data_IF_648166678495
#
_entry.id   IF_648166678495
#
_cell.length_a   1.000
_cell.length_b   1.000
_cell.length_c   1.000
_cell.angle_alpha   90.00
_cell.angle_beta   90.00
_cell.angle_gamma   90.00
#
_symmetry.space_group_name_H-M   'P 1'
#
loop_
_entity.id
_entity.type
_entity.pdbx_description
1 polymer ?
#
# COMPACT_ATOMS: atom_id res chain seq x y z
N UNK A 1 -32.65 10.59 35.64
CA UNK A 1 -32.52 11.46 34.71
C UNK A 1 -31.58 10.53 33.21
N UNK A 2 -32.71 10.57 32.59
CA UNK A 2 -32.04 9.24 31.07
C UNK A 2 -30.44 9.56 30.21
N UNK A 3 -29.98 8.63 30.18
CA UNK A 3 -28.75 8.38 29.41
C UNK A 3 -28.95 9.33 27.98
N UNK A 4 -27.28 9.80 28.03
CA UNK A 4 -27.63 9.66 26.51
C UNK A 4 -26.51 8.84 25.73
N UNK A 5 -27.48 7.64 24.54
CA UNK A 5 -26.97 7.61 23.47
C UNK A 5 -26.02 7.81 22.72
N UNK A 6 -25.16 6.84 22.57
CA UNK A 6 -23.84 6.78 21.75
C UNK A 6 -24.49 7.45 20.20
N UNK A 7 -23.77 8.21 19.93
CA UNK A 7 -23.94 9.54 18.12
C UNK A 7 -24.00 8.14 17.11
N UNK A 8 -25.20 7.75 17.01
CA UNK A 8 -24.89 7.23 15.58
C UNK A 8 -24.76 7.91 14.60
N UNK A 9 -23.36 7.57 13.05
CA UNK A 9 -23.15 8.10 12.02
C UNK A 9 -23.40 9.63 12.26
N UNK A 10 -22.49 10.01 12.16
CA UNK A 10 -22.61 11.76 11.13
C UNK A 10 -22.72 11.42 9.86
N UNK A 11 -22.48 10.25 9.08
CA UNK A 11 -23.16 10.55 7.71
C UNK A 11 -24.59 9.98 7.20
N UNK A 12 -25.14 10.53 8.03
CA UNK A 12 -26.65 10.62 7.78
C UNK A 12 -27.33 12.35 8.19
N UNK A 13 -26.91 13.23 7.49
CA UNK A 13 -28.08 14.13 7.31
C UNK A 13 -27.71 15.45 6.24
N UNK A 14 -26.93 15.16 5.19
CA UNK A 14 -26.96 16.30 3.72
C UNK A 14 -28.19 15.60 3.11
N UNK A 15 -29.03 16.68 3.64
CA UNK A 15 -30.24 16.78 2.36
C UNK A 15 -29.83 17.29 0.86
N UNK A 16 -28.94 16.37 0.12
CA UNK A 16 -28.96 16.69 -1.17
C UNK A 16 -30.02 17.49 -2.01
N UNK A 17 -30.13 18.96 -1.88
CA UNK A 17 -31.02 19.66 -2.38
C UNK A 17 -31.22 18.65 -4.12
N UNK A 18 -32.39 18.41 -3.95
CA UNK A 18 -32.34 17.56 -5.46
C UNK A 18 -32.41 18.47 -6.52
N UNK A 19 -31.31 19.04 -6.83
CA UNK A 19 -30.73 19.26 -8.07
C UNK A 19 -32.28 18.79 -9.54
N UNK A 20 -33.44 19.27 -10.09
CA UNK A 20 -33.96 18.87 -10.87
C UNK A 20 -33.41 18.34 -11.37
N UNK A 21 -33.84 16.92 -11.77
CA UNK A 21 -33.07 16.04 -13.25
C UNK A 21 -34.18 16.21 -13.97
N UNK A 22 -33.82 17.52 -14.71
CA UNK A 22 -34.10 17.80 -15.98
C UNK A 22 -33.23 16.61 -16.80
N UNK A 23 -34.24 15.55 -17.37
CA UNK A 23 -33.42 14.54 -18.33
C UNK A 23 -32.70 15.26 -19.41
N UNK A 24 -31.33 15.11 -18.87
CA UNK A 24 -30.57 15.60 -20.47
C UNK A 24 -30.80 15.31 -21.90
N UNK A 25 -31.10 16.31 -22.81
CA UNK A 25 -31.25 16.29 -24.26
C UNK A 25 -30.67 14.81 -24.50
N UNK A 26 -31.00 13.93 -25.19
CA UNK A 26 -30.45 12.86 -25.86
C UNK A 26 -28.96 13.25 -26.83
N UNK A 27 -28.95 14.07 -27.12
CA UNK A 27 -27.89 14.70 -28.34
C UNK A 27 -27.29 15.16 -27.27
N UNK A 28 -27.18 15.96 -25.76
CA UNK A 28 -25.66 16.13 -24.93
C UNK A 28 -25.16 14.49 -24.50
N UNK A 29 -26.29 13.48 -24.27
CA UNK A 29 -25.34 12.26 -23.67
C UNK A 29 -24.65 11.92 -25.26
N UNK A 30 -24.97 11.52 -25.96
CA UNK A 30 -24.32 11.64 -27.02
C UNK A 30 -22.66 11.71 -27.32
N UNK A 31 -23.05 12.92 -27.41
CA UNK A 31 -22.04 14.16 -27.52
C UNK A 31 -20.56 13.83 -26.48
N UNK A 32 -21.61 13.89 -25.41
CA UNK A 32 -20.52 13.11 -24.13
C UNK A 32 -20.16 12.09 -24.62
N UNK A 33 -20.58 11.48 -24.57
CA UNK A 33 -20.10 9.58 -25.03
C UNK A 33 -18.67 9.81 -25.87
N UNK A 34 -19.38 10.51 -27.25
CA UNK A 34 -18.45 10.41 -28.35
C UNK A 34 -16.82 11.18 -27.68
N UNK A 35 -16.70 12.27 -27.31
CA UNK A 35 -16.05 13.01 -26.38
C UNK A 35 -15.20 12.47 -25.47
N UNK A 36 -15.70 11.71 -24.73
CA UNK A 36 -15.14 10.43 -23.71
C UNK A 36 -14.26 9.45 -24.44
N UNK A 37 -15.22 8.68 -25.21
CA UNK A 37 -14.02 7.48 -25.93
C UNK A 37 -12.84 8.39 -26.66
N UNK A 38 -12.90 9.50 -27.61
CA UNK A 38 -12.00 9.74 -28.11
C UNK A 38 -10.80 10.48 -27.23
N UNK A 39 -10.83 11.03 -26.51
CA UNK A 39 -10.10 11.00 -24.61
C UNK A 39 -9.58 10.17 -24.21
N UNK A 40 -10.21 9.27 -24.11
CA UNK A 40 -9.57 7.49 -23.92
C UNK A 40 -8.79 7.31 -24.83
N UNK A 41 -9.25 7.17 -26.28
CA UNK A 41 -8.74 6.43 -27.14
C UNK A 41 -7.14 7.30 -27.75
N UNK A 42 -7.45 8.42 -27.29
CA UNK A 42 -5.69 9.50 -27.65
C UNK A 42 -5.01 9.00 -26.57
N UNK A 43 -4.97 8.73 -24.96
CA UNK A 43 -4.41 8.43 -24.10
C UNK A 43 -3.83 6.74 -23.99
N UNK A 44 -4.48 6.27 -25.26
CA UNK A 44 -3.73 4.38 -25.06
C UNK A 44 -2.40 5.09 -25.27
N UNK A 45 -1.06 4.01 -24.36
CA UNK A 45 -0.22 3.97 -24.81
C UNK A 45 0.38 3.00 -26.28
N UNK A 46 1.61 3.17 -26.78
CA UNK A 46 1.54 2.96 -28.17
C UNK A 46 1.71 1.17 -28.20
N UNK A 47 2.12 0.22 -27.33
CA UNK A 47 1.70 -0.76 -26.73
C UNK A 47 0.53 -1.42 -26.52
N UNK A 48 -0.81 -0.31 -26.46
CA UNK A 48 -1.98 -1.04 -26.72
C UNK A 48 -2.69 -0.77 -25.10
N UNK A 49 -2.21 -0.61 -24.38
CA UNK A 49 -2.85 -0.66 -22.93
C UNK A 49 -3.08 0.69 -22.56
N UNK A 50 -3.85 0.85 -21.72
CA UNK A 50 -3.83 1.91 -20.67
C UNK A 50 -3.32 1.96 -19.03
N UNK A 51 -2.82 2.92 -18.88
CA UNK A 51 -2.68 3.20 -17.16
C UNK A 51 -3.08 4.43 -17.19
N UNK A 52 -3.35 4.72 -16.20
CA UNK A 52 -3.60 6.03 -15.07
C UNK A 52 -2.06 6.22 -14.17
N UNK A 53 -2.29 7.15 -14.10
CA UNK A 53 -1.42 7.54 -12.55
C UNK A 53 -2.11 7.00 -11.13
N UNK A 54 -1.52 6.20 -10.62
CA UNK A 54 -1.90 6.10 -9.07
C UNK A 54 -1.20 6.73 -8.09
N UNK A 55 -2.76 7.48 -7.88
CA UNK A 55 -1.78 8.44 -6.80
C UNK A 55 -1.50 7.65 -5.41
N UNK A 56 -0.91 8.74 -4.64
CA UNK A 56 -0.38 7.99 -3.34
C UNK A 56 -0.55 9.12 -2.40
N UNK A 57 -0.07 8.87 -1.35
CA UNK A 57 -0.29 9.55 -0.01
C UNK A 57 1.25 10.24 0.04
N UNK A 58 1.26 11.42 1.02
CA UNK A 58 2.93 12.13 1.41
C UNK A 58 3.90 11.15 1.62
N UNK A 59 2.87 9.62 2.16
CA UNK A 59 3.78 8.67 2.54
C UNK A 59 5.38 8.13 1.42
N UNK A 60 4.44 7.89 0.73
CA UNK A 60 5.29 7.83 -0.74
C UNK A 60 7.14 8.87 -0.94
N UNK A 61 6.19 9.91 -1.08
CA UNK A 61 7.42 10.87 -0.88
C UNK A 61 8.62 11.12 0.35
N UNK A 62 7.94 10.80 1.17
CA UNK A 62 8.26 11.05 2.91
C UNK A 62 9.94 9.81 2.88
N UNK A 63 8.86 8.73 2.87
CA UNK A 63 9.20 7.52 2.39
C UNK A 63 10.78 6.95 1.56
N UNK A 64 10.68 7.67 0.55
CA UNK A 64 11.83 7.59 -0.64
C UNK A 64 12.60 8.74 -0.02
N UNK A 65 12.52 9.57 0.46
CA UNK A 65 13.51 10.75 0.79
C UNK A 65 14.25 10.35 2.29
N UNK A 66 13.83 9.29 2.73
CA UNK A 66 14.30 8.82 4.07
C UNK A 66 15.14 7.59 3.60
N UNK A 67 15.33 7.09 2.26
CA UNK A 67 15.90 6.44 2.26
C UNK A 67 16.97 6.80 1.41
N UNK A 68 16.73 7.37 0.49
CA UNK A 68 17.88 8.40 0.06
C UNK A 68 18.68 9.34 0.83
N UNK A 69 18.03 9.92 2.08
CA UNK A 69 18.88 10.24 3.28
C UNK A 69 19.86 9.23 3.76
N UNK A 70 19.14 7.99 4.02
CA UNK A 70 20.17 7.14 4.81
C UNK A 70 21.20 6.70 3.40
N UNK A 71 20.87 6.85 2.25
CA UNK A 71 22.07 6.32 1.45
C UNK A 71 23.31 7.42 1.66
N UNK A 72 22.80 8.64 1.64
CA UNK A 72 23.95 9.60 1.39
C UNK A 72 24.24 9.44 2.99
N UNK A 73 24.45 9.33 3.57
CA UNK A 73 24.40 9.43 4.96
C UNK A 73 25.78 8.08 5.07
N UNK A 74 25.43 6.99 4.32
CA UNK A 74 26.55 6.08 4.18
C UNK A 74 27.51 5.89 3.02
N UNK A 75 27.34 7.06 2.70
CA UNK A 75 28.23 7.70 1.39
C UNK A 75 27.70 6.99 0.21
N UNK A 76 26.41 6.12 0.07
CA UNK A 76 26.46 5.40 -0.97
C UNK A 76 25.48 5.83 -1.67
N UNK A 77 24.29 6.98 -1.62
CA UNK A 77 23.73 7.53 -2.51
C UNK A 77 24.08 7.65 -3.73
N UNK A 78 23.20 7.94 -4.76
CA UNK A 78 23.08 7.98 -6.62
C UNK A 78 23.82 9.77 -6.34
N UNK A 79 24.09 10.13 -7.44
CA UNK A 79 24.91 11.45 -7.75
C UNK A 79 23.11 12.71 -7.94
N UNK A 80 22.32 11.84 -8.21
CA UNK A 80 20.90 12.83 -8.15
C UNK A 80 20.35 12.60 -7.07
N UNK A 81 20.75 11.87 -6.12
CA UNK A 81 19.77 11.64 -4.96
C UNK A 81 19.26 13.07 -4.34
N UNK A 82 20.16 14.35 -4.23
CA UNK A 82 19.97 15.23 -3.46
C UNK A 82 18.87 15.69 -4.63
N UNK A 83 19.17 16.16 -5.43
CA UNK A 83 17.74 16.73 -6.33
C UNK A 83 16.35 16.20 -6.54
N UNK A 84 16.27 14.76 -5.93
CA UNK A 84 15.27 13.75 -6.07
C UNK A 84 14.44 14.38 -4.43
N UNK A 85 15.02 14.54 -3.65
CA UNK A 85 14.84 14.40 -2.46
C UNK A 85 14.32 16.19 -2.54
N UNK A 86 14.78 17.42 -2.99
CA UNK A 86 14.38 18.72 -3.42
C UNK A 86 12.95 18.51 -3.90
N UNK A 87 13.20 17.63 -5.00
CA UNK A 87 11.74 17.78 -5.88
C UNK A 87 10.59 16.80 -5.06
N UNK A 88 10.67 15.78 -4.48
CA UNK A 88 10.22 15.21 -3.26
C UNK A 88 9.30 16.37 -2.00
N UNK A 89 10.58 16.93 -1.35
CA UNK A 89 10.18 17.88 -0.73
C UNK A 89 9.28 18.79 -0.82
N UNK A 90 9.44 19.43 -2.15
CA UNK A 90 8.76 20.94 -2.77
C UNK A 90 7.19 19.82 -2.85
N UNK A 91 6.85 18.86 -3.15
CA UNK A 91 5.36 17.41 -3.52
C UNK A 91 4.90 17.71 -2.52
N UNK A 92 5.42 17.25 -1.21
CA UNK A 92 5.38 16.97 0.24
C UNK A 92 4.51 18.68 0.90
N UNK A 93 5.15 19.69 0.42
CA UNK A 93 4.44 21.42 1.08
C UNK A 93 3.52 21.50 0.03
N UNK A 94 3.13 20.71 -1.09
CA UNK A 94 2.14 21.08 -1.73
C UNK A 94 1.16 20.51 -1.53
N UNK A 95 1.07 19.02 -0.58
CA UNK A 95 -0.05 18.39 -0.16
C UNK A 95 0.15 18.64 1.48
N UNK A 96 0.56 19.68 2.17
CA UNK A 96 0.59 19.65 3.72
C UNK A 96 -0.99 20.41 3.47
N UNK A 97 -1.79 19.71 4.23
CA UNK A 97 -3.12 20.17 4.51
C UNK A 97 -3.32 21.99 5.32
N UNK A 98 -4.33 22.84 5.46
CA UNK A 98 -4.69 23.77 5.47
C UNK A 98 -4.22 23.77 7.66
N UNK A 99 -4.66 22.84 7.66
CA UNK A 99 -4.12 22.47 9.54
C UNK A 99 -2.72 22.07 10.00
N UNK A 100 -2.23 21.91 9.17
CA UNK A 100 -0.53 21.81 8.76
C UNK A 100 0.10 20.32 8.95
N UNK A 101 -1.00 19.40 8.93
CA UNK A 101 -0.87 17.96 8.86
C UNK A 101 -0.88 17.53 7.61
N UNK A 102 -0.56 16.00 7.20
CA UNK A 102 -0.83 15.25 5.76
C UNK A 102 -1.90 14.18 6.12
N UNK A 103 -2.32 13.66 5.20
CA UNK A 103 -3.83 12.73 5.68
C UNK A 103 -3.13 11.77 4.66
N UNK A 104 -3.95 10.03 4.47
CA UNK A 104 -3.80 9.77 3.51
C UNK A 104 -4.78 9.57 2.76
N UNK A 105 -5.89 10.56 2.53
CA UNK A 105 -6.02 11.02 0.84
C UNK A 105 -6.89 12.65 1.29
N UNK A 106 -7.37 12.81 0.07
CA UNK A 106 -7.72 14.27 0.21
C UNK A 106 -8.84 14.72 0.31
N UNK A 107 -8.48 15.94 1.66
CA UNK A 107 -9.73 16.07 2.89
C UNK A 107 -9.67 14.92 3.75
N UNK A 108 -9.08 14.31 3.99
CA UNK A 108 -8.69 13.05 5.24
C UNK A 108 -8.26 13.59 6.43
N UNK A 109 -8.82 13.25 7.39
CA UNK A 109 -7.83 13.74 9.07
C UNK A 109 -6.45 13.36 8.90
N UNK A 110 -6.02 14.36 9.60
CA UNK A 110 -4.31 14.35 9.96
C UNK A 110 -4.03 12.79 10.33
N UNK A 111 -3.05 12.55 9.55
CA UNK A 111 -2.72 11.11 9.91
C UNK A 111 -1.15 10.87 10.56
N UNK A 112 -1.00 10.66 11.71
CA UNK A 112 0.01 11.11 12.46
C UNK A 112 1.16 10.41 11.86
N UNK A 113 1.79 9.09 11.30
CA UNK A 113 2.29 8.34 11.27
C UNK A 113 3.37 8.91 9.54
N UNK A 114 2.41 9.68 8.58
CA UNK A 114 2.23 10.01 7.03
C UNK A 114 3.02 11.94 7.30
N UNK A 115 2.22 12.77 8.47
CA UNK A 115 2.97 14.12 9.18
C UNK A 115 4.04 14.19 9.77
N UNK A 116 4.42 12.65 10.41
CA UNK A 116 5.81 12.80 11.22
C UNK A 116 7.08 12.04 9.72
N UNK A 117 6.81 11.45 9.50
CA UNK A 117 7.46 11.16 8.10
C UNK A 117 7.59 12.38 7.15
N UNK A 118 6.45 13.06 6.92
CA UNK A 118 6.93 14.26 5.70
C UNK A 118 7.83 15.56 6.37
N UNK A 119 7.32 15.87 7.93
CA UNK A 119 8.26 16.98 8.62
C UNK A 119 9.60 16.55 8.66
N UNK A 120 9.91 15.11 9.06
CA UNK A 120 11.57 14.75 8.95
C UNK A 120 12.11 14.96 7.74
N UNK A 121 11.02 14.24 7.05
CA UNK A 121 11.74 14.11 5.12
C UNK A 121 11.80 16.21 4.50
N UNK A 122 11.24 16.86 5.17
CA UNK A 122 10.95 18.27 4.65
C UNK A 122 12.92 18.72 5.75
N UNK A 123 12.74 18.49 6.93
CA UNK A 123 13.84 18.74 7.64
C UNK A 123 15.09 18.41 6.50
N UNK A 124 15.25 17.16 6.39
CA UNK A 124 16.12 16.34 5.79
C UNK A 124 16.25 17.19 4.49
N UNK A 125 15.38 17.49 4.10
CA UNK A 125 15.56 18.31 2.53
C UNK A 125 15.85 19.85 2.81
N UNK A 126 16.42 20.13 4.10
CA UNK A 126 16.98 21.88 4.67
C UNK A 126 16.04 22.77 4.74
N UNK A 127 14.39 22.26 5.24
CA UNK A 127 13.45 23.19 5.31
C UNK A 127 13.73 23.66 6.83
N UNK A 128 13.37 25.29 7.15
CA UNK A 128 14.01 25.74 8.58
C UNK A 128 12.75 24.95 9.20
N UNK A 129 12.90 25.23 10.65
CA UNK A 129 11.97 24.17 11.64
C UNK A 129 10.98 25.55 11.99
N UNK A 130 11.72 26.77 11.86
CA UNK A 130 10.54 28.13 11.96
C UNK A 130 9.71 28.62 11.09
N UNK A 131 10.07 27.68 9.98
CA UNK A 131 9.15 27.91 8.41
C UNK A 131 7.76 28.03 8.66
N UNK A 132 6.78 28.97 8.12
CA UNK A 132 5.20 28.49 8.81
C UNK A 132 4.76 27.13 8.60
N UNK A 133 4.64 26.59 7.43
CA UNK A 133 4.24 25.18 6.94
C UNK A 133 4.97 24.31 7.94
N UNK A 134 6.39 24.54 8.70
CA UNK A 134 6.90 23.46 9.62
C UNK A 134 6.29 23.62 10.86
N UNK A 135 6.23 24.86 11.59
CA UNK A 135 5.34 25.11 12.68
C UNK A 135 4.10 24.72 13.01
N UNK A 136 3.56 24.87 11.74
CA UNK A 136 1.95 24.87 11.56
C UNK A 136 1.86 22.70 11.45
N UNK A 137 3.00 21.97 10.46
CA UNK A 137 3.04 20.83 11.08
C UNK A 137 3.25 20.03 12.58
N UNK A 138 4.29 21.00 13.04
CA UNK A 138 4.67 20.95 14.17
C UNK A 138 3.60 21.05 15.48
N UNK A 139 2.84 22.02 15.34
CA UNK A 139 1.73 22.10 16.15
C UNK A 139 0.57 21.01 15.96
N UNK A 140 0.63 20.86 14.66
CA UNK A 140 -0.98 19.99 14.55
C UNK A 140 -0.38 18.07 15.08
N UNK A 141 1.12 18.21 14.62
CA UNK A 141 1.78 16.34 14.97
C UNK A 141 1.66 16.46 16.54
N UNK A 142 2.09 17.45 17.49
CA UNK A 142 1.94 17.69 18.97
C UNK A 142 0.26 17.71 19.33
N UNK A 143 -0.19 18.16 18.60
CA UNK A 143 -2.30 18.12 19.43
C UNK A 143 -2.42 17.31 18.77
N UNK A 144 -2.22 16.14 18.29
CA UNK A 144 -2.45 15.10 17.44
C UNK A 144 -1.74 13.73 19.13
N UNK A 145 -0.67 14.06 19.64
CA UNK A 145 -0.43 13.15 20.88
C UNK A 145 0.70 13.15 20.23
N UNK A 146 1.70 13.43 19.28
CA UNK A 146 3.28 13.64 18.80
C UNK A 146 3.64 12.14 18.35
N UNK A 147 4.93 12.24 18.32
CA UNK A 147 5.40 11.17 17.04
C UNK A 147 5.44 10.17 18.29
N UNK A 148 4.61 9.75 19.67
CA UNK A 148 4.70 8.47 20.68
C UNK A 148 3.29 7.62 19.90
N UNK A 149 3.04 8.47 19.01
CA UNK A 149 2.05 7.88 18.48
C UNK A 149 2.00 7.39 16.91
N UNK A 150 3.09 7.37 16.65
CA UNK A 150 3.14 6.61 15.41
C UNK A 150 3.00 4.91 14.97
N UNK A 151 2.50 4.91 13.79
CA UNK A 151 2.88 3.23 13.60
C UNK A 151 4.26 2.29 13.82
N UNK A 152 4.07 1.48 13.57
CA UNK A 152 5.29 0.78 13.16
C UNK A 152 6.31 0.57 12.43
N UNK A 153 5.72 1.09 11.26
CA UNK A 153 6.43 1.42 10.21
C UNK A 153 7.14 2.50 9.90
N UNK A 154 6.76 3.38 10.76
CA UNK A 154 7.71 4.94 11.21
C UNK A 154 8.79 4.88 12.28
N UNK A 155 8.33 3.74 12.91
CA UNK A 155 9.20 3.18 13.93
C UNK A 155 10.66 2.82 12.58
N UNK A 156 9.92 1.75 12.16
CA UNK A 156 11.25 1.39 11.76
C UNK A 156 12.20 2.30 10.92
N UNK A 157 11.93 3.54 10.05
CA UNK A 157 11.97 4.68 9.13
C UNK A 157 12.87 5.47 10.11
N UNK A 158 12.51 5.95 11.31
CA UNK A 158 13.15 6.27 12.31
C UNK A 158 14.86 5.32 13.06
N UNK A 159 14.15 4.47 13.37
CA UNK A 159 15.12 3.11 13.75
C UNK A 159 16.51 3.66 12.39
N UNK A 160 15.89 2.96 11.24
CA UNK A 160 16.94 2.87 10.29
C UNK A 160 17.81 4.20 10.35
N UNK A 161 17.39 5.40 10.67
CA UNK A 161 17.80 6.66 10.50
C UNK A 161 18.52 7.18 11.94
N UNK A 162 18.59 6.00 13.20
CA UNK A 162 19.22 6.18 14.40
C UNK A 162 18.33 7.15 14.87
N UNK A 163 16.86 7.43 15.00
CA UNK A 163 16.45 8.77 15.75
C UNK A 163 15.63 7.63 16.45
N UNK A 164 15.10 6.74 16.80
CA UNK A 164 15.06 5.21 17.74
C UNK A 164 15.93 4.47 17.81
N UNK A 165 15.31 3.69 18.96
CA UNK A 165 16.61 2.44 19.01
C UNK A 165 15.25 1.10 18.24
N UNK A 166 16.07 0.16 17.31
CA UNK A 166 15.38 -1.18 17.02
C UNK A 166 14.47 -2.08 17.88
N UNK A 167 14.86 -1.65 19.38
CA UNK A 167 14.15 -2.60 20.90
C UNK A 167 12.62 -1.53 20.56
N UNK A 168 12.20 -0.45 19.98
CA UNK A 168 10.94 -0.05 20.34
C UNK A 168 10.17 -0.25 18.77
N UNK A 169 11.01 -1.06 17.95
CA UNK A 169 10.21 -1.71 16.61
C UNK A 169 9.28 -2.77 17.02
N UNK A 170 8.45 -3.51 16.71
CA UNK A 170 8.50 -4.64 16.71
C UNK A 170 9.46 -5.52 15.74
N UNK A 171 9.19 -7.00 16.84
CA UNK A 171 9.76 -7.96 16.02
C UNK A 171 9.57 -8.63 14.60
N UNK A 172 9.89 -8.55 13.91
CA UNK A 172 9.81 -9.05 12.37
C UNK A 172 11.46 -10.46 12.46
N UNK A 173 10.88 -11.34 12.77
CA UNK A 173 11.77 -12.78 12.82
C UNK A 173 12.06 -13.30 11.46
N UNK A 174 13.05 -13.50 10.98
CA UNK A 174 13.32 -14.16 9.82
C UNK A 174 13.50 -15.61 9.98
N UNK A 175 12.90 -16.15 10.97
CA UNK A 175 13.01 -17.45 11.21
C UNK A 175 11.64 -18.24 10.92
N UNK A 176 10.40 -17.46 10.93
CA UNK A 176 9.51 -17.72 10.34
C UNK A 176 9.45 -17.83 8.95
N UNK A 177 10.37 -17.76 8.05
CA UNK A 177 10.41 -18.32 6.71
C UNK A 177 10.85 -19.64 7.15
N UNK A 178 11.10 -20.21 8.14
CA UNK A 178 11.64 -21.86 8.07
C UNK A 178 10.36 -22.28 8.70
N UNK A 179 9.23 -21.66 8.69
CA UNK A 179 8.07 -22.93 9.20
C UNK A 179 7.23 -23.06 8.32
N UNK A 180 7.38 -25.07 8.67
CA UNK A 180 6.38 -25.40 7.72
C UNK A 180 4.67 -25.06 7.05
N UNK A 181 4.10 -25.31 5.67
CA UNK A 181 3.34 -24.52 5.77
C UNK A 181 1.89 -24.92 6.24
N UNK A 182 1.78 -26.00 6.84
CA UNK A 182 1.25 -26.80 8.15
C UNK A 182 1.23 -26.11 9.95
N UNK A 183 2.18 -25.38 9.59
CA UNK A 183 2.70 -24.52 10.85
C UNK A 183 1.46 -22.90 11.14
N UNK A 184 0.51 -22.45 12.12
CA UNK A 184 0.25 -21.12 12.65
C UNK A 184 1.34 -20.40 12.22
N UNK A 185 1.04 -19.32 11.93
CA UNK A 185 2.03 -18.33 11.38
C UNK A 185 3.38 -18.35 10.48
N UNK A 186 3.09 -19.17 9.33
CA UNK A 186 4.12 -19.88 8.31
C UNK A 186 3.98 -18.30 7.16
N UNK A 187 4.44 -18.20 6.58
CA UNK A 187 4.92 -16.81 5.87
C UNK A 187 3.45 -16.93 4.63
N UNK A 188 3.43 -17.92 4.33
CA UNK A 188 1.95 -18.68 3.08
C UNK A 188 1.01 -18.29 3.46
N UNK A 189 0.40 -18.29 5.33
CA UNK A 189 -0.99 -17.73 5.67
C UNK A 189 -1.24 -16.29 5.73
N UNK A 190 0.19 -15.37 5.60
CA UNK A 190 -0.01 -13.91 4.88
C UNK A 190 0.21 -13.98 3.73
N UNK A 191 -1.21 -12.99 3.09
CA UNK A 191 -1.94 -12.15 1.75
C UNK A 191 -0.28 -12.11 1.15
N UNK A 192 -0.90 -11.98 -0.17
CA UNK A 192 0.91 -12.31 -1.17
C UNK A 192 1.36 -10.74 -0.50
N UNK A 193 0.61 -9.66 -0.42
CA UNK A 193 1.55 -7.80 -0.65
C UNK A 193 2.22 -8.04 1.00
N UNK A 194 1.63 -8.52 1.86
CA UNK A 194 1.96 -8.27 3.06
C UNK A 194 3.17 -9.17 3.38
N UNK A 195 3.35 -10.40 2.57
CA UNK A 195 4.49 -11.68 2.73
C UNK A 195 5.65 -10.61 1.97
N UNK A 196 5.48 -10.36 1.30
CA UNK A 196 6.22 -9.23 -0.24
C UNK A 196 7.31 -8.42 0.68
N UNK A 197 6.21 -7.81 1.85
CA UNK A 197 7.10 -6.74 3.22
C UNK A 197 7.53 -7.10 4.01
N UNK A 198 6.96 -8.07 4.87
CA UNK A 198 7.32 -9.18 5.78
C UNK A 198 9.07 -10.05 5.43
N UNK A 199 9.19 -10.77 4.27
CA UNK A 199 10.35 -11.13 4.29
C UNK A 199 11.72 -10.19 4.31
N UNK A 200 11.21 -8.75 3.07
CA UNK A 200 12.98 -8.04 3.67
C UNK A 200 12.99 -7.24 4.45
N UNK A 201 11.70 -6.60 5.39
CA UNK A 201 11.81 -6.47 6.74
C UNK A 201 11.84 -7.12 7.36
N UNK A 202 12.45 -8.66 7.78
CA UNK A 202 12.80 -9.88 8.73
C UNK A 202 14.53 -9.69 8.23
N UNK A 203 15.08 -9.54 7.05
CA UNK A 203 16.08 -9.33 7.10
C UNK A 203 16.82 -7.97 7.40
N UNK A 204 16.18 -6.70 7.49
CA UNK A 204 16.32 -5.30 7.85
C UNK A 204 16.50 -5.77 9.62
N UNK A 205 15.27 -6.34 10.19
CA UNK A 205 15.25 -6.70 11.71
C UNK A 205 16.42 -7.60 12.33
N UNK A 206 17.04 -8.38 11.37
CA UNK A 206 18.04 -9.11 11.55
C UNK A 206 19.04 -8.30 11.62
N UNK A 207 19.65 -7.36 10.85
CA UNK A 207 20.87 -7.17 10.94
C UNK A 207 20.98 -5.55 11.51
N UNK A 208 19.71 -5.02 11.91
CA UNK A 208 19.51 -3.31 12.28
C UNK A 208 20.58 -2.02 11.61
N UNK A 209 20.19 -2.26 10.89
CA UNK A 209 21.56 -0.96 9.89
C UNK A 209 20.59 0.11 10.91
N UNK A 210 21.56 1.02 11.03
CA UNK A 210 21.15 2.82 11.55
C UNK A 210 22.70 3.44 11.06
N UNK A 211 22.12 4.61 10.90
CA UNK A 211 23.14 5.82 10.86
C UNK A 211 23.23 6.12 12.17
N UNK A 212 24.25 7.71 12.64
CA UNK A 212 24.47 8.24 13.08
C UNK A 212 23.60 9.49 13.28
N UNK A 213 22.45 9.49 13.38
CA UNK A 213 21.60 10.80 13.45
C UNK A 213 22.68 12.24 13.16
N UNK A 214 22.67 13.23 11.91
CA UNK A 214 23.11 14.45 11.75
C UNK A 214 21.91 14.99 13.29
N UNK A 215 22.54 16.39 13.49
CA UNK A 215 21.92 17.11 14.59
C UNK A 215 20.57 17.40 13.79
N UNK A 216 21.05 18.17 12.89
CA UNK A 216 19.43 18.86 12.09
C UNK A 216 18.73 18.09 11.70
N UNK A 217 18.52 16.53 11.55
CA UNK A 217 17.53 15.82 11.50
C UNK A 217 16.87 15.17 12.37
N UNK A 218 17.19 15.15 13.69
CA UNK A 218 16.37 14.88 15.18
C UNK A 218 15.73 15.58 15.11
N UNK A 219 14.37 15.17 15.46
CA UNK A 219 13.02 15.42 15.50
C UNK A 219 12.08 15.83 17.23
N UNK A 220 13.11 16.02 18.03
CA UNK A 220 12.58 15.93 19.45
C UNK A 220 11.47 17.00 19.23
N UNK A 221 11.86 17.79 18.91
CA UNK A 221 9.95 18.74 19.11
C UNK A 221 8.62 17.90 18.62
N UNK A 222 8.80 17.14 17.72
CA UNK A 222 7.48 16.47 17.56
C UNK A 222 7.02 15.17 18.99
N UNK A 223 8.24 15.25 19.32
CA UNK A 223 7.70 14.11 20.70
C UNK A 223 7.58 14.94 21.89
N UNK A 224 6.13 14.44 22.62
CA UNK A 224 5.95 15.26 24.13
C UNK A 224 6.35 14.78 25.07
N UNK A 225 7.07 13.55 25.23
CA UNK A 225 8.28 13.32 26.18
C UNK A 225 9.48 12.96 25.73
N UNK A 226 9.61 12.64 24.28
CA UNK A 226 11.11 12.45 23.65
C UNK A 226 10.67 11.09 23.23
N UNK A 227 11.96 10.98 21.91
CA UNK A 227 12.42 9.66 21.33
C UNK A 227 12.75 8.20 22.47
N UNK A 228 13.27 8.46 23.61
CA UNK A 228 13.65 7.63 24.37
C UNK A 228 12.50 6.98 25.35
N UNK A 229 11.19 7.51 25.39
CA UNK A 229 9.94 7.28 26.55
C UNK A 229 9.14 6.39 25.21
N UNK A 230 9.07 5.94 23.97
CA UNK A 230 8.72 5.15 23.49
C UNK A 230 8.04 3.87 23.96
N UNK A 231 7.36 3.40 24.30
CA UNK A 231 7.53 2.00 24.67
C UNK A 231 8.14 0.41 23.69
N UNK A 232 8.77 -0.34 24.37
CA UNK A 232 9.29 -1.31 23.68
C UNK A 232 8.52 -2.31 22.68
N UNK A 233 7.53 -2.81 23.20
CA UNK A 233 6.29 -3.42 22.22
C UNK A 233 5.55 -1.85 21.75
N UNK A 234 4.54 -2.23 20.45
CA UNK A 234 3.60 -1.74 20.20
C UNK A 234 2.09 -1.55 20.95
N UNK A 235 1.68 -0.41 21.35
CA UNK A 235 0.32 -0.16 22.36
C UNK A 235 -0.73 -0.66 21.37
N UNK A 236 -2.00 -0.82 22.14
CA UNK A 236 -3.20 -1.33 21.34
C UNK A 236 -3.19 0.20 20.34
N UNK A 237 -3.85 -0.44 19.31
CA UNK A 237 -4.43 0.83 18.30
C UNK A 237 -5.57 1.33 18.49
N UNK A 238 -6.16 2.47 18.92
CA UNK A 238 -7.13 2.75 19.29
C UNK A 238 -8.32 2.93 17.99
N UNK A 239 -7.41 2.84 16.65
CA UNK A 239 -8.13 3.00 15.44
C UNK A 239 -8.41 1.37 14.99
N UNK A 240 -7.34 0.75 14.76
CA UNK A 240 -7.63 -1.27 14.40
C UNK A 240 -8.53 -1.80 15.19
N UNK A 241 -8.13 -1.64 16.14
CA UNK A 241 -8.85 -2.18 17.37
C UNK A 241 -10.60 -2.35 17.79
N UNK A 242 -10.60 -1.17 17.46
CA UNK A 242 -12.46 -0.44 17.43
C UNK A 242 -12.91 -1.39 16.18
N UNK A 243 -12.13 -1.45 15.14
CA UNK A 243 -12.77 -2.31 14.20
C UNK A 243 -12.84 -4.38 14.27
N UNK A 244 -11.92 -4.07 15.05
CA UNK A 244 -12.28 -5.79 15.55
C UNK A 244 -13.13 -6.19 16.05
N UNK A 245 -13.59 -8.11 15.84
CA UNK A 245 -14.63 -8.23 16.59
C UNK A 245 -14.50 -8.41 18.13
N UNK A 246 -15.33 -8.57 18.97
CA UNK A 246 -14.67 -8.78 20.18
C UNK A 246 -14.51 -10.11 20.36
N UNK A 247 -13.41 -10.41 20.54
CA UNK A 247 -12.70 -12.04 21.10
C UNK A 247 -12.54 -11.96 22.51
N UNK A 248 -13.19 -13.49 23.33
CA UNK A 248 -12.55 -13.47 24.32
C UNK A 248 -11.32 -14.12 24.64
N UNK A 249 -10.49 -13.98 23.78
CA UNK A 249 -8.82 -14.11 23.80
C UNK A 249 -8.32 -12.78 23.48
N UNK A 250 -7.81 -12.45 24.37
CA UNK A 250 -6.89 -11.45 24.02
C UNK A 250 -5.96 -11.19 23.18
N UNK A 251 -6.24 -11.09 21.97
CA UNK A 251 -4.48 -11.33 20.97
C UNK A 251 -3.88 -9.80 21.53
N UNK A 252 -3.91 -8.72 21.73
CA UNK A 252 -2.91 -7.95 22.08
C UNK A 252 -1.91 -8.21 22.77
N UNK A 253 -2.44 -8.72 23.98
CA UNK A 253 -1.94 -9.02 25.03
C UNK A 253 -0.97 -10.50 24.85
N UNK A 254 -1.87 -11.16 24.23
CA UNK A 254 -0.79 -12.56 23.38
C UNK A 254 0.38 -11.84 22.26
N UNK A 255 0.01 -11.40 21.60
CA UNK A 255 0.98 -10.62 20.81
C UNK A 255 2.36 -9.66 20.79
N UNK A 256 2.24 -8.86 22.31
CA UNK A 256 2.40 -7.65 22.91
C UNK A 256 3.58 -8.50 23.69
N UNK A 257 3.37 -9.75 24.02
CA UNK A 257 3.87 -11.05 25.13
C UNK A 257 5.16 -11.75 23.94
N UNK A 258 4.71 -12.00 23.21
CA UNK A 258 5.45 -12.60 21.85
C UNK A 258 6.36 -11.91 21.20
N UNK A 259 6.10 -10.75 20.93
CA UNK A 259 7.06 -9.32 21.22
C UNK A 259 8.00 -9.63 21.99
N UNK A 260 8.08 -9.41 23.11
CA UNK A 260 8.85 -9.13 24.20
C UNK A 260 9.62 -10.23 24.97
N UNK A 261 8.68 -11.33 24.31
CA UNK A 261 9.81 -12.94 24.77
C UNK A 261 10.63 -13.21 23.16
N UNK A 262 10.60 -12.71 21.93
CA UNK A 262 11.21 -12.69 20.69
C UNK A 262 12.28 -11.89 21.07
N UNK A 263 12.34 -10.21 21.66
CA UNK A 263 13.37 -9.58 21.77
C UNK A 263 14.33 -9.66 23.09
N UNK A 264 13.52 -10.56 24.06
CA UNK A 264 14.23 -11.26 25.43
C UNK A 264 15.05 -12.26 24.98
N UNK A 265 14.64 -13.12 23.90
CA UNK A 265 15.60 -14.49 23.01
C UNK A 265 16.64 -13.89 22.42
N UNK A 266 16.49 -12.68 21.84
CA UNK A 266 17.62 -12.12 21.02
C UNK A 266 18.73 -11.44 21.89
N UNK A 267 18.42 -10.96 22.79
CA UNK A 267 19.36 -10.28 23.87
C UNK A 267 20.05 -11.14 24.21
N UNK A 268 19.69 -12.93 24.84
CA UNK A 268 20.30 -13.53 25.19
C UNK A 268 20.96 -14.13 23.82
N UNK A 269 20.68 -14.44 23.01
CA UNK A 269 21.55 -14.34 21.55
C UNK A 269 20.87 -16.02 21.91
N UNK A 270 19.91 -16.32 22.04
CA UNK A 270 19.34 -17.85 21.34
C UNK A 270 18.29 -17.63 20.13
N UNK A 271 19.16 -17.60 19.45
CA UNK A 271 19.09 -17.69 18.23
C UNK A 271 19.36 -18.66 16.67
N UNK A 272 19.31 -20.14 17.83
CA UNK A 272 20.46 -20.69 16.43
C UNK A 272 20.63 -21.03 15.17
N UNK A 273 19.00 -20.77 14.43
CA UNK A 273 18.43 -20.68 13.23
C UNK A 273 18.56 -19.41 12.52
N UNK A 274 19.55 -18.06 13.04
CA UNK A 274 19.47 -17.07 12.41
C UNK A 274 20.13 -16.89 11.09
N UNK A 275 21.09 -17.67 10.87
CA UNK A 275 22.23 -17.75 9.91
C UNK A 275 21.38 -18.39 9.04
N UNK A 276 20.49 -19.44 9.05
CA UNK A 276 19.69 -20.39 8.18
C UNK A 276 18.34 -19.28 7.74
N UNK A 277 18.02 -19.03 8.19
CA UNK A 277 16.19 -17.73 8.39
C UNK A 277 17.40 -16.75 7.29
N UNK A 278 17.90 -16.10 7.65
CA UNK A 278 18.30 -15.27 7.24
C UNK A 278 18.61 -15.59 5.17
N UNK A 279 19.62 -16.75 5.02
CA UNK A 279 19.68 -17.04 3.84
C UNK A 279 18.47 -17.24 3.25
N UNK A 280 17.88 -18.41 3.63
CA UNK A 280 16.45 -18.88 3.12
C UNK A 280 15.69 -17.91 2.84
N UNK A 281 15.68 -16.41 3.97
CA UNK A 281 14.63 -15.19 3.53
C UNK A 281 15.63 -14.47 2.38
N UNK A 282 16.58 -14.21 2.40
CA UNK A 282 16.94 -13.75 0.86
C UNK A 282 17.14 -14.63 -0.25
N UNK A 283 17.66 -15.73 -0.29
CA UNK A 283 16.87 -16.72 -1.65
C UNK A 283 15.37 -16.53 -1.14
N UNK A 284 14.76 -16.54 -1.05
CA UNK A 284 12.93 -16.31 -0.96
C UNK A 284 12.95 -14.70 -2.20
N UNK A 285 13.74 -13.90 -1.40
CA UNK A 285 13.75 -12.33 -1.81
C UNK A 285 14.06 -12.42 -3.00
N UNK A 286 15.51 -12.73 -3.78
CA UNK A 286 15.96 -12.68 -4.91
C UNK A 286 15.31 -13.48 -5.82
N UNK A 287 15.09 -14.78 -5.65
CA UNK A 287 14.65 -15.66 -6.70
C UNK A 287 13.05 -15.01 -6.99
N UNK A 288 12.49 -14.05 -6.46
CA UNK A 288 11.41 -13.42 -6.91
C UNK A 288 11.72 -11.90 -7.42
N UNK A 289 13.18 -11.55 -7.90
CA UNK A 289 12.67 -10.35 -8.52
C UNK A 289 12.65 -10.99 -10.26
N UNK A 290 13.30 -11.90 -10.30
CA UNK A 290 13.37 -12.45 -11.99
C UNK A 290 12.04 -12.23 -12.26
N UNK A 291 11.74 -11.72 -13.41
CA UNK A 291 10.75 -11.04 -14.32
C UNK A 291 9.73 -10.11 -13.54
N UNK A 292 9.89 -9.82 -12.51
CA UNK A 292 9.18 -8.61 -11.74
C UNK A 292 10.19 -7.61 -12.13
N UNK A 293 8.93 -6.48 -11.84
CA UNK A 293 9.29 -5.17 -11.60
C UNK A 293 9.64 -4.74 -10.14
N UNK A 294 9.81 -5.35 -9.69
CA UNK A 294 10.09 -5.35 -8.01
C UNK A 294 9.57 -6.48 -7.02
N UNK A 295 9.97 -6.69 -5.89
CA UNK A 295 9.22 -7.62 -5.56
C UNK A 295 7.71 -6.98 -5.14
N UNK A 296 6.74 -8.20 -5.56
CA UNK A 296 5.59 -7.61 -5.37
C UNK A 296 5.06 -6.35 -6.90
N UNK A 297 5.77 -5.83 -6.76
CA UNK A 297 5.97 -4.83 -7.66
C UNK A 297 4.57 -3.31 -7.08
N UNK A 298 5.09 -3.33 -5.99
CA UNK A 298 4.24 -1.93 -4.71
C UNK A 298 5.62 -1.81 -4.31
N UNK A 299 5.64 -0.13 -3.67
CA UNK A 299 6.46 0.91 -3.04
C UNK A 299 7.28 -0.06 -1.83
N UNK A 300 6.29 -0.53 -0.94
CA UNK A 300 6.87 -0.86 0.45
C UNK A 300 7.95 -1.59 0.13
N UNK A 301 7.39 -2.95 -0.63
CA UNK A 301 8.64 -4.39 -0.54
C UNK A 301 9.73 -3.72 -1.19
N UNK A 302 9.78 -2.68 -2.45
CA UNK A 302 10.73 -2.65 -3.13
C UNK A 302 11.73 -1.93 -2.28
N UNK A 303 11.62 -0.94 -1.44
CA UNK A 303 12.30 -0.17 -0.32
C UNK A 303 12.49 -1.11 0.52
N UNK A 304 11.80 -1.77 1.27
CA UNK A 304 13.06 -2.77 2.29
C UNK A 304 13.94 -3.77 1.53
N UNK A 305 13.41 -4.14 -0.09
CA UNK A 305 13.77 -5.25 -0.33
C UNK A 305 15.58 -4.64 -0.49
N UNK A 306 14.98 -3.70 -1.42
CA UNK A 306 16.37 -2.16 -1.53
C UNK A 306 18.01 -2.67 -0.30
N UNK A 307 16.92 -2.06 1.25
CA UNK A 307 18.06 -2.40 2.43
C UNK A 307 18.39 -3.51 2.92
N UNK A 308 17.41 -4.74 2.28
CA UNK A 308 17.53 -5.81 2.85
C UNK A 308 18.84 -6.74 1.76
N UNK A 309 19.12 -6.10 0.78
CA UNK A 309 20.32 -6.29 0.16
C UNK A 309 21.28 -5.45 0.52
N UNK A 310 21.53 -3.92 0.82
CA UNK A 310 22.40 -3.47 1.63
C UNK A 310 22.83 -4.07 2.95
N UNK A 311 21.90 -4.34 3.65
CA UNK A 311 22.48 -5.42 5.14
C UNK A 311 23.02 -6.66 4.58
N UNK A 312 22.79 -7.56 3.00
CA UNK A 312 23.30 -8.58 2.82
C UNK A 312 24.91 -8.18 2.33
N UNK A 313 25.59 -7.19 2.43
CA UNK A 313 26.35 -6.78 1.99
C UNK A 313 26.54 -6.69 0.59
N UNK A 314 25.82 -6.69 -0.28
CA UNK A 314 25.50 -5.77 -1.89
C UNK A 314 26.67 -4.84 -2.40
N UNK A 315 27.41 -4.81 -3.29
CA UNK A 315 28.04 -3.74 -3.37
C UNK A 315 26.93 -2.70 -4.02
N UNK A 316 27.17 -1.39 -4.47
CA UNK A 316 26.48 -0.40 -4.86
C UNK A 316 25.89 -0.57 -6.51
N UNK A 317 27.85 -1.06 -7.10
CA UNK A 317 27.07 -1.39 -8.47
C UNK A 317 26.62 -2.39 -8.84
N UNK A 318 26.45 -3.52 -7.75
CA UNK A 318 25.60 -4.91 -7.81
C UNK A 318 24.39 -4.81 -9.08
N UNK A 319 24.45 -5.50 -10.47
CA UNK A 319 23.26 -5.33 -11.11
C UNK A 319 21.97 -5.90 -10.31
N UNK A 320 22.03 -6.37 -9.22
CA UNK A 320 20.74 -6.84 -8.06
C UNK A 320 20.16 -5.83 -7.58
N UNK A 321 21.40 -4.66 -6.98
CA UNK A 321 21.05 -3.61 -6.11
C UNK A 321 21.10 -2.19 -7.48
N UNK A 322 21.51 -1.99 -8.33
CA UNK A 322 21.20 -1.44 -9.56
C UNK A 322 19.71 -1.58 -9.94
N UNK A 323 19.36 -2.63 -10.16
CA UNK A 323 18.17 -3.05 -10.73
C UNK A 323 16.63 -2.62 -9.72
N UNK A 324 17.17 -2.98 -8.68
CA UNK A 324 16.28 -2.81 -7.32
C UNK A 324 15.97 -1.06 -7.23
N UNK A 325 16.83 -0.13 -7.39
CA UNK A 325 16.94 1.24 -7.27
C UNK A 325 16.06 1.57 -8.86
N UNK A 326 16.43 1.01 -9.86
CA UNK A 326 15.94 1.41 -11.22
C UNK A 326 14.12 1.14 -11.08
N UNK A 327 13.84 0.11 -10.58
CA UNK A 327 12.55 -0.38 -9.84
C UNK A 327 11.47 0.25 -8.96
N UNK A 328 12.21 1.00 -8.36
CA UNK A 328 11.74 2.53 -7.59
C UNK A 328 11.56 3.72 -8.04
N UNK A 329 12.76 3.70 -8.62
CA UNK A 329 12.39 5.28 -9.63
C UNK A 329 11.84 4.87 -10.64
N UNK A 330 11.62 3.97 -11.08
CA UNK A 330 10.36 4.10 -12.52
C UNK A 330 8.85 4.24 -11.65
N UNK A 331 8.57 4.12 -10.37
CA UNK A 331 7.34 4.72 -9.85
C UNK A 331 7.22 6.10 -9.77
N UNK A 332 8.83 7.39 -9.98
CA UNK A 332 8.39 8.09 -10.02
C UNK A 332 8.14 9.06 -11.17
N UNK A 333 7.10 10.19 -11.04
CA UNK A 333 6.65 11.09 -11.80
C UNK A 333 7.12 12.31 -11.37
N UNK A 334 8.16 12.92 -12.33
CA UNK A 334 8.33 13.89 -12.63
C UNK A 334 7.78 15.01 -13.39
N UNK A 335 7.14 16.43 -12.77
CA UNK A 335 6.76 17.18 -13.29
C UNK A 335 6.91 18.24 -12.77
N UNK A 336 6.65 19.51 -13.43
CA UNK A 336 6.32 21.42 -12.89
C UNK A 336 7.71 21.58 -11.95
N UNK A 337 8.83 20.73 -11.93
CA UNK A 337 9.64 20.86 -10.87
C UNK A 337 9.67 20.07 -9.65
N UNK A 338 8.23 19.17 -9.38
CA UNK A 338 8.20 18.29 -8.47
C UNK A 338 7.91 17.11 -8.60
N UNK A 339 8.36 16.02 -7.87
CA UNK A 339 8.57 14.53 -7.60
C UNK A 339 7.44 14.07 -7.05
N UNK A 340 6.29 13.39 -7.74
CA UNK A 340 5.38 12.37 -6.66
C UNK A 340 5.49 10.70 -6.93
N UNK A 341 5.34 9.97 -6.03
CA UNK A 341 5.59 8.54 -6.53
C UNK A 341 4.23 7.66 -6.44
N UNK A 342 4.15 6.76 -7.48
CA UNK A 342 3.05 5.97 -7.25
C UNK A 342 3.72 5.32 -6.69
N UNK A 343 2.73 3.91 -5.87
CA UNK A 343 2.47 3.18 -5.05
C UNK A 343 3.13 1.37 -5.56
N UNK A 344 2.30 1.65 -7.01
CA UNK A 344 2.71 0.69 -7.93
C UNK A 344 2.13 1.76 -9.61
N UNK A 345 2.10 0.41 -10.31
CA UNK A 345 1.25 0.63 -11.99
C UNK A 345 0.07 -0.39 -11.93
N UNK A 346 -1.24 0.49 -12.18
CA UNK A 346 -2.05 -0.69 -12.92
C UNK A 346 -2.74 -1.06 -14.10
N UNK A 347 -1.51 -1.28 -15.22
CA UNK A 347 -2.19 -1.47 -16.47
C UNK A 347 -3.22 -2.30 -16.89
N UNK A 348 -2.68 -3.60 -16.16
CA UNK A 348 -4.03 -5.02 -16.20
C UNK A 348 -4.97 -4.69 -15.58
N UNK A 349 -5.13 -3.58 -14.99
CA UNK A 349 -7.13 -3.32 -14.03
C UNK A 349 -7.05 -1.93 -15.11
N UNK A 350 -6.75 -1.45 -15.78
CA UNK A 350 -7.38 -0.03 -16.21
C UNK A 350 -7.68 -0.76 -17.63
N UNK A 351 -6.81 -1.38 -18.59
CA UNK A 351 -6.90 -1.55 -19.49
C UNK A 351 -8.16 -2.35 -19.94
N UNK A 352 -8.76 -3.35 -19.51
CA UNK A 352 -9.86 -3.69 -19.42
C UNK A 352 -10.80 -3.40 -18.91
N UNK A 353 -10.75 -2.30 -18.19
CA UNK A 353 -11.95 -1.81 -17.66
C UNK A 353 -12.25 -0.18 -18.97
N UNK A 354 -11.42 0.23 -19.27
CA UNK A 354 -11.47 0.95 -20.53
C UNK A 354 -11.56 0.24 -21.88
N UNK A 355 -11.51 -1.00 -21.96
CA UNK A 355 -11.82 -1.90 -23.25
C UNK A 355 -13.43 -1.85 -22.45
N UNK A 356 -13.73 -2.09 -21.19
CA UNK A 356 -15.18 -2.71 -21.32
C UNK A 356 -16.00 -1.32 -21.32
N UNK A 357 -15.62 -0.09 -21.22
CA UNK A 357 -16.17 0.97 -21.15
C UNK A 357 -16.26 1.29 -22.39
N UNK A 358 -15.23 1.11 -23.36
CA UNK A 358 -15.04 1.82 -25.25
C UNK A 358 -16.38 1.03 -25.97
N UNK A 359 -16.21 -0.40 -25.83
CA UNK A 359 -17.51 -1.44 -26.08
C UNK A 359 -18.97 -1.36 -25.63
N UNK A 360 -19.12 -1.07 -24.32
CA UNK A 360 -20.48 -0.82 -23.86
C UNK A 360 -20.96 0.85 -24.44
N UNK A 361 -20.06 1.69 -25.27
CA UNK A 361 -20.44 2.54 -25.17
C UNK A 361 -20.63 2.81 -26.67
N UNK A 362 -20.80 1.80 -27.14
CA UNK A 362 -20.69 1.78 -28.98
C UNK A 362 -19.66 1.33 -29.43
N UNK A 363 -18.56 1.22 -28.92
CA UNK A 363 -17.06 1.61 -30.30
C UNK A 363 -17.19 0.39 -30.69
N UNK A 364 -16.96 -0.46 -32.11
CA UNK A 364 -17.12 -1.55 -32.80
C UNK A 364 -15.57 -2.44 -32.16
N UNK A 365 -16.23 -3.79 -32.23
CA UNK A 365 -15.45 -4.90 -31.71
C UNK A 365 -13.89 -4.55 -32.34
N UNK A 366 -13.58 -4.32 -33.71
CA UNK A 366 -12.93 -4.37 -34.35
C UNK A 366 -11.90 -3.04 -34.51
N UNK A 367 -12.63 -2.03 -33.67
CA UNK A 367 -11.55 -0.94 -33.84
C UNK A 367 -10.23 -1.34 -33.45
N UNK A 368 -9.24 -0.45 -34.10
CA UNK A 368 -7.88 -0.83 -33.88
C UNK A 368 -6.89 -0.85 -32.75
N UNK A 369 -7.27 -0.01 -32.09
CA UNK A 369 -7.27 0.41 -30.68
C UNK A 369 -7.51 -0.99 -29.56
N UNK A 370 -8.61 -1.38 -29.46
CA UNK A 370 -9.13 -2.47 -28.83
C UNK A 370 -8.62 -3.86 -29.60
N UNK A 371 -7.59 -3.99 -30.50
CA UNK A 371 -7.18 -5.11 -31.48
C UNK A 371 -5.34 -5.16 -30.70
N UNK A 372 -5.15 -3.68 -30.49
CA UNK A 372 -3.78 -3.83 -30.09
C UNK A 372 -3.43 -4.47 -28.89
N UNK A 373 -2.66 -5.27 -29.25
CA UNK A 373 -2.07 -6.48 -27.81
C UNK A 373 -1.14 -6.00 -26.51
N UNK A 374 -1.41 -5.88 -26.01
CA UNK A 374 -0.66 -5.92 -24.86
C UNK A 374 0.56 -6.71 -25.01
N UNK A 375 1.38 -6.16 -25.42
CA UNK A 375 2.22 -7.05 -25.86
C UNK A 375 3.78 -6.94 -24.75
N UNK A 376 3.63 -5.34 -24.64
CA UNK A 376 4.64 -4.79 -23.43
C UNK A 376 4.23 -5.25 -22.25
N UNK A 377 3.33 -5.52 -21.58
CA UNK A 377 2.95 -5.78 -20.52
C UNK A 377 3.06 -6.87 -20.04
N UNK A 378 4.31 -7.34 -18.60
CA UNK A 378 4.97 -8.42 -18.52
C UNK A 378 3.86 -9.52 -17.60
N UNK A 379 3.15 -8.90 -17.30
CA UNK A 379 1.51 -9.46 -16.60
C UNK A 379 0.62 -10.10 -17.51
N UNK A 380 0.75 -9.53 -19.07
CA UNK A 380 0.23 -10.53 -20.04
C UNK A 380 0.48 -11.79 -20.07
N UNK A 381 2.07 -11.66 -19.92
CA UNK A 381 3.24 -12.96 -20.42
C UNK A 381 2.96 -13.67 -19.43
N UNK A 382 2.50 -13.49 -18.22
CA UNK A 382 2.35 -14.31 -17.04
C UNK A 382 0.96 -15.45 -16.65
N UNK A 383 -0.05 -14.66 -17.21
CA UNK A 383 -1.43 -15.48 -17.95
C UNK A 383 -1.01 -16.47 -19.11
N UNK A 384 -0.40 -16.62 -19.81
CA UNK A 384 0.24 -17.65 -20.95
C UNK A 384 1.35 -18.54 -20.35
N UNK A 385 2.04 -18.13 -19.45
CA UNK A 385 2.24 -19.26 -18.40
C UNK A 385 1.79 -19.95 -17.66
N UNK A 386 1.12 -19.43 -16.78
CA UNK A 386 0.60 -20.40 -15.44
C UNK A 386 -0.35 -21.42 -16.32
N UNK A 387 -1.00 -21.41 -17.54
CA UNK A 387 -2.35 -21.87 -17.78
C UNK A 387 -2.06 -23.06 -18.52
N UNK A 388 -1.12 -22.57 -19.30
CA UNK A 388 -0.83 -23.72 -20.19
C UNK A 388 -1.69 -23.69 -21.77
N UNK A 389 -1.94 -22.38 -21.46
CA UNK A 389 -3.12 -22.14 -22.69
C UNK A 389 -3.01 -21.02 -23.66
N UNK A 390 -2.46 -21.71 -24.61
CA UNK A 390 -2.61 -20.34 -25.86
C UNK A 390 -3.72 -19.32 -25.45
N UNK A 391 -3.84 -18.21 -25.33
CA UNK A 391 -4.63 -17.19 -25.22
C UNK A 391 -5.79 -17.14 -26.33
N UNK A 392 -6.71 -17.85 -26.19
CA UNK A 392 -7.97 -17.94 -27.34
C UNK A 392 -8.05 -17.03 -28.25
N UNK A 393 -8.17 -17.23 -29.44
CA UNK A 393 -8.67 -16.31 -29.88
C UNK A 393 -10.09 -14.86 -29.95
N UNK A 394 -10.65 -15.32 -28.49
CA UNK A 394 -11.15 -14.52 -28.18
C UNK A 394 -11.20 -14.02 -26.56
N UNK A 395 -10.56 -12.90 -25.86
CA UNK A 395 -10.84 -12.74 -24.83
C UNK A 395 -11.98 -12.69 -23.66
N UNK A 396 -13.11 -12.45 -24.52
CA UNK A 396 -14.04 -12.26 -23.69
C UNK A 396 -14.72 -13.42 -22.99
N UNK A 397 -14.50 -14.92 -23.22
CA UNK A 397 -14.68 -16.08 -22.50
C UNK A 397 -14.18 -16.38 -21.34
N UNK A 398 -12.80 -15.87 -21.09
CA UNK A 398 -12.34 -16.19 -19.57
C UNK A 398 -12.84 -15.51 -18.84
N UNK A 399 -13.02 -14.11 -18.47
CA UNK A 399 -13.06 -12.95 -17.46
C UNK A 399 -14.16 -13.54 -16.70
N UNK A 400 -15.28 -14.83 -17.58
CA UNK A 400 -16.41 -14.80 -15.73
C UNK A 400 -15.46 -15.84 -14.65
N UNK A 401 -14.90 -15.06 -13.71
CA UNK A 401 -14.74 -16.08 -12.62
C UNK A 401 -16.10 -15.35 -11.93
N UNK A 402 -16.76 -16.63 -11.60
CA UNK A 402 -17.85 -16.33 -10.39
C UNK A 402 -17.57 -15.80 -9.44
N UNK A 403 -17.75 -14.42 -9.14
CA UNK A 403 -18.04 -13.52 -7.92
C UNK A 403 -19.36 -13.88 -8.05
N UNK A 404 -19.84 -14.90 -6.54
CA UNK A 404 -20.91 -15.14 -6.22
C UNK A 404 -20.67 -14.64 -4.77
N UNK A 405 -21.32 -13.44 -4.69
CA UNK A 405 -21.96 -12.74 -3.59
C UNK A 405 -23.12 -13.43 -3.12
N UNK A 406 -22.75 -13.99 -1.79
CA UNK A 406 -23.99 -14.61 -1.07
C UNK A 406 -24.59 -13.43 -0.76
N UNK A 407 -26.26 -13.49 -1.09
CA UNK A 407 -27.26 -12.47 -1.06
C UNK A 407 -27.80 -13.02 -0.27
N UNK A 408 -27.41 -12.64 1.39
CA UNK A 408 -28.40 -13.32 2.24
C UNK A 408 -29.76 -11.98 2.18
N UNK A 409 -30.88 -12.74 1.85
CA UNK A 409 -32.08 -12.55 1.48
C UNK A 409 -32.95 -13.07 2.70
N UNK A 410 -33.13 -11.99 3.91
CA UNK A 410 -34.37 -12.31 4.91
C UNK A 410 -34.70 -12.27 4.31
N UNK A 411 -35.76 -13.17 4.10
CA UNK A 411 -37.20 -13.49 4.02
C UNK A 411 -38.03 -12.67 5.30
N UNK A 412 -38.54 -11.97 5.07
CA UNK A 412 -39.47 -11.06 6.05
C UNK A 412 -41.05 -12.00 5.71
N UNK A 413 -41.63 -12.54 7.04
CA UNK A 413 -42.66 -13.50 6.54
C UNK A 413 -43.87 -12.49 6.71
N UNK A 414 -44.44 -11.94 5.27
CA UNK A 414 -46.01 -11.47 5.92
C UNK A 414 -46.84 -12.68 5.67
N UNK A 415 -47.42 -13.05 6.60
CA UNK A 415 -48.46 -13.79 6.16
C UNK A 415 -50.17 -13.13 5.25
N UNK A 416 -50.40 -13.78 4.41
CA UNK A 416 -52.20 -14.06 4.39
C UNK A 416 -52.53 -15.42 3.47
N UNK A 417 -53.88 -15.68 3.12
CA UNK A 417 -54.37 -16.11 2.79
C UNK A 417 -53.96 -17.64 1.90
N UNK A 418 -54.84 -18.51 2.47
CA UNK A 418 -56.06 -19.40 0.66
C UNK A 418 -55.79 -20.84 1.20
N UNK A 419 -56.25 -21.71 1.47
CA UNK A 419 -56.92 -22.66 1.43
C UNK A 419 -57.05 -23.26 0.01
N UNK A 420 -56.47 -24.61 -0.30
CA UNK A 420 -56.98 -25.48 -1.22
C UNK A 420 -55.82 -26.47 -2.56
N UNK A 421 -56.57 -27.78 -2.56
CA UNK A 421 -55.41 -28.34 -3.14
C UNK A 421 -55.63 -28.93 -4.47
N UNK A 422 -54.84 -29.90 -5.17
CA UNK A 422 -54.24 -30.69 -6.16
C UNK A 422 -55.06 -30.42 -7.47
N UNK A 423 -54.15 -31.91 -8.73
CA UNK A 423 -52.96 -32.23 -8.36
C UNK A 423 -52.59 -32.76 -9.72
N UNK A 424 -51.32 -33.37 -9.69
CA UNK A 424 -50.50 -34.04 -10.90
C UNK A 424 -50.89 -33.94 -11.99
N UNK A 425 -50.40 -33.96 -13.31
CA UNK A 425 -50.40 -35.51 -13.86
C UNK A 425 -48.49 -35.58 -14.35
N UNK A 426 -47.57 -36.17 -14.31
CA UNK A 426 -46.91 -37.70 -14.49
C UNK A 426 -46.66 -37.65 -15.95
N UNK A 427 -45.20 -38.57 -16.19
CA UNK A 427 -44.58 -39.24 -16.92
C UNK A 427 -44.12 -38.50 -18.66
N UNK A 428 -42.75 -39.05 -19.01
CA UNK A 428 -42.17 -40.06 -19.86
C UNK A 428 -40.83 -39.54 -19.61
N UNK A 429 -39.60 -39.78 -19.43
CA UNK A 429 -39.23 -41.25 -19.38
C UNK A 429 -38.63 -41.95 -20.79
N UNK A 430 -37.33 -41.95 -21.14
CA UNK A 430 -36.37 -42.80 -22.22
C UNK A 430 -36.62 -42.05 -23.71
N UNK A 431 -35.09 -42.00 -24.53
CA UNK A 431 -33.51 -42.70 -23.97
C UNK A 431 -33.11 -42.34 -25.46
N UNK A 432 -31.79 -42.28 -25.40
CA UNK A 432 -30.52 -42.08 -26.17
C UNK A 432 -29.67 -41.88 -25.72
#
# INVERSE_FOLDING_TARGET
MPGQQPNRSRFAAHRSQRHSTAALPIDAVGSAIARTQQWLLARQDPDGHWVGELEGDSILQSEYILLLAWLESNGSAPAWASERIQRAARQLVVQQQPGGGWSLFPGGPLEISASVKAYLALKIAGHATDAPWMTRARQAIRGAGGAERINSFTRYYLALLGILDYRQCPAVPPELVLLPRFCPLNIYEMSAWSRTIFVPLSLLWAHRPSINTPSEWKIDELFLDGPSSLPTTMPQSEQLDELTSPSRINWNRIFTRLDAAWKGLERWKLTPFRGMAIRRAADWMIERFADSDGLGAIFPPMVWSFVALKCLGYSDDAPILVQALEQLENLVISENGTDRLQPCHSPVWDTPIATFALRDSGLPAEHPALRARSTGCSTAKLFTRETGRKVSRDPLRGLVLRVRQPVLSRRRRHGDGGTGPDPLPARTALDG
#
